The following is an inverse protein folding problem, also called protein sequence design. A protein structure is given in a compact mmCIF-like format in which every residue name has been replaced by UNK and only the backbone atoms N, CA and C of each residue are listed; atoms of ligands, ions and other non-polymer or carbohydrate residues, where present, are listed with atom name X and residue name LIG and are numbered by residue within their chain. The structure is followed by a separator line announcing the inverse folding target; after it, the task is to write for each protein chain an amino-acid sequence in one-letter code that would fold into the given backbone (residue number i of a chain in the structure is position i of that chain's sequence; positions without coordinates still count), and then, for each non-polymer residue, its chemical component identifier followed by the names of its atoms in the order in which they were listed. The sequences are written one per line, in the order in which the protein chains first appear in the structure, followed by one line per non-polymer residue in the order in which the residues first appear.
data_IF_547692731219
#
_entry.id   IF_547692731219
#
_cell.length_a   1.000
_cell.length_b   1.000
_cell.length_c   1.000
_cell.angle_alpha   90.00
_cell.angle_beta   90.00
_cell.angle_gamma   90.00
#
_symmetry.space_group_name_H-M   'P 1'
#
loop_
_entity.id
_entity.type
_entity.pdbx_description
1 polymer ?
#
# COMPACT_ATOMS: atom_id res chain seq x y z
N UNK A 1 -18.14 -2.01 23.26
CA UNK A 1 -17.56 -1.28 22.15
C UNK A 1 -18.64 -1.72 21.04
N UNK A 2 -19.02 -1.16 20.22
CA UNK A 2 -19.92 -1.82 18.87
C UNK A 2 -19.24 -1.12 17.72
N UNK A 3 -17.96 -1.66 17.40
CA UNK A 3 -17.85 -1.53 15.74
C UNK A 3 -18.38 -2.41 15.04
N UNK A 4 -19.01 -1.34 14.76
CA UNK A 4 -19.87 -2.28 13.14
C UNK A 4 -19.59 -1.71 11.93
N UNK A 5 -19.05 -2.41 10.92
CA UNK A 5 -18.36 -2.31 9.84
C UNK A 5 -19.41 -2.49 8.62
N UNK A 6 -19.94 -1.44 8.40
CA UNK A 6 -20.94 -1.84 7.71
C UNK A 6 -20.21 -1.89 5.98
N UNK A 7 -20.10 -3.08 5.81
CA UNK A 7 -19.58 -3.81 4.94
C UNK A 7 -18.97 -3.43 3.92
N UNK A 8 -17.60 -2.46 4.26
CA UNK A 8 -16.79 -1.97 3.23
C UNK A 8 -17.38 -1.00 2.75
N UNK A 9 -18.52 -0.85 2.32
CA UNK A 9 -19.04 -0.13 1.24
C UNK A 9 -18.38 1.51 1.40
N UNK A 10 -18.87 2.05 2.56
CA UNK A 10 -18.39 3.02 3.47
C UNK A 10 -16.94 3.45 2.88
N UNK A 11 -16.86 4.67 2.18
CA UNK A 11 -15.75 5.01 1.76
C UNK A 11 -15.08 5.72 2.92
N UNK A 12 -15.28 5.41 4.47
CA UNK A 12 -14.32 5.82 5.62
C UNK A 12 -13.51 4.67 5.87
N UNK A 13 -13.84 3.76 5.44
CA UNK A 13 -13.19 2.25 5.20
C UNK A 13 -12.39 1.57 4.29
N UNK A 14 -10.85 1.02 4.67
CA UNK A 14 -10.21 0.64 3.59
C UNK A 14 -9.95 -1.03 3.88
N UNK A 15 -10.46 -1.96 2.93
CA UNK A 15 -10.85 -2.99 2.67
C UNK A 15 -9.26 -3.91 2.20
N UNK A 16 -8.82 -4.94 3.08
CA UNK A 16 -7.64 -5.20 2.67
C UNK A 16 -7.79 -7.54 2.97
N UNK A 17 -7.08 -7.77 2.07
CA UNK A 17 -7.12 -9.26 2.42
C UNK A 17 -6.89 -9.64 3.81
N UNK A 18 -7.64 -10.74 4.01
CA UNK A 18 -7.61 -10.82 5.72
C UNK A 18 -6.10 -12.26 5.90
N UNK A 19 -5.66 -12.11 4.49
CA UNK A 19 -4.64 -13.25 3.90
C UNK A 19 -3.25 -12.92 4.26
N UNK A 20 -3.40 -11.35 4.79
CA UNK A 20 -1.68 -10.64 4.80
C UNK A 20 -1.43 -10.49 5.89
N UNK A 21 -2.46 -10.96 7.00
CA UNK A 21 -2.25 -10.99 8.14
C UNK A 21 -1.56 -12.29 8.70
N UNK A 22 -1.52 -13.10 8.34
CA UNK A 22 -1.01 -14.56 8.07
C UNK A 22 -0.12 -15.04 7.44
N UNK A 23 0.44 -14.16 6.79
CA UNK A 23 1.64 -14.10 5.38
C UNK A 23 3.07 -13.91 6.42
N UNK A 24 3.50 -13.37 7.30
CA UNK A 24 4.51 -13.65 8.26
C UNK A 24 5.41 -12.58 7.87
N UNK A 25 4.83 -11.23 7.01
CA UNK A 25 5.00 -10.28 7.27
C UNK A 25 5.40 -9.35 8.41
N UNK A 26 6.75 -8.28 8.37
CA UNK A 26 6.79 -7.33 9.64
C UNK A 26 5.46 -6.54 9.09
N UNK A 27 4.98 -5.75 11.04
CA UNK A 27 3.98 -4.94 10.96
C UNK A 27 4.36 -3.77 10.11
N UNK A 28 5.49 -3.80 9.74
CA UNK A 28 5.86 -2.41 8.77
C UNK A 28 5.39 -2.76 7.56
N UNK A 29 5.59 -3.49 7.20
CA UNK A 29 5.44 -4.23 5.40
C UNK A 29 3.62 -4.53 5.46
N UNK A 30 2.93 -5.45 6.65
CA UNK A 30 1.16 -4.68 6.82
C UNK A 30 0.90 -3.35 6.35
N UNK A 31 1.45 -2.29 7.59
CA UNK A 31 0.83 -1.39 7.76
C UNK A 31 1.07 -0.80 5.80
N UNK A 32 2.50 -0.94 5.46
CA UNK A 32 2.31 0.24 4.34
C UNK A 32 1.51 -0.59 3.51
N UNK A 33 1.31 -2.06 3.25
CA UNK A 33 0.24 -2.72 2.40
C UNK A 33 -1.17 -1.68 2.35
N UNK A 34 -1.50 -1.49 3.58
CA UNK A 34 -2.91 -0.74 4.18
C UNK A 34 -2.89 0.38 3.69
N UNK A 35 -1.79 0.93 3.90
CA UNK A 35 -1.48 2.39 3.32
C UNK A 35 -1.75 2.86 1.62
N UNK A 36 -1.45 2.24 1.29
CA UNK A 36 -0.86 1.62 0.06
C UNK A 36 -2.49 1.58 -0.72
N UNK A 37 -3.07 0.40 -0.16
CA UNK A 37 -4.39 0.41 -0.41
C UNK A 37 -5.71 1.82 -0.30
N UNK A 38 -5.29 2.16 0.72
CA UNK A 38 -5.90 3.55 1.16
C UNK A 38 -6.04 4.42 0.05
N UNK A 39 -4.37 4.92 -0.26
CA UNK A 39 -4.67 5.44 -1.56
C UNK A 39 -4.97 5.32 -2.66
N UNK A 40 -4.83 4.44 -3.21
CA UNK A 40 -5.25 3.82 -4.32
C UNK A 40 -6.71 3.57 -4.21
N UNK A 41 -7.28 3.41 -3.25
CA UNK A 41 -8.57 3.27 -3.42
C UNK A 41 -9.24 5.01 -3.53
N UNK A 42 -8.50 5.58 -2.95
CA UNK A 42 -9.45 7.01 -3.33
C UNK A 42 -8.63 7.90 -4.61
N UNK A 43 -8.08 7.07 -5.67
CA UNK A 43 -6.99 7.73 -6.59
C UNK A 43 -6.20 8.45 -6.48
N UNK A 44 -5.29 8.10 -5.33
CA UNK A 44 -4.01 9.27 -5.04
C UNK A 44 -3.35 8.52 -5.74
N UNK A 45 -2.34 9.51 -6.04
CA UNK A 45 -0.62 8.98 -6.52
C UNK A 45 0.02 8.48 -5.56
N UNK A 46 0.94 7.24 -5.41
CA UNK A 46 1.67 6.74 -4.94
C UNK A 46 2.68 6.93 -5.00
N UNK A 47 3.71 6.75 -4.00
CA UNK A 47 5.60 6.96 -3.73
C UNK A 47 5.70 6.35 -2.37
N UNK A 48 6.91 6.18 -2.63
CA UNK A 48 7.85 5.82 -1.12
C UNK A 48 7.59 7.04 -0.51
N UNK A 49 7.67 8.80 -1.31
CA UNK A 49 7.57 9.83 -0.01
C UNK A 49 6.25 10.08 0.04
N UNK A 50 5.08 9.96 -0.88
CA UNK A 50 3.68 9.73 -0.02
C UNK A 50 3.77 9.34 1.07
N UNK A 51 3.89 7.89 0.70
CA UNK A 51 4.15 6.86 2.47
C UNK A 51 4.77 7.63 3.54
N UNK A 52 5.80 8.06 2.97
CA UNK A 52 6.56 8.64 4.13
C UNK A 52 6.13 9.90 4.79
N UNK A 53 5.34 10.74 3.53
CA UNK A 53 4.20 11.91 4.60
C UNK A 53 3.18 11.49 5.52
N UNK A 54 2.25 10.17 5.01
CA UNK A 54 1.44 10.03 5.61
C UNK A 54 1.83 9.06 6.95
N UNK A 55 3.23 8.91 6.97
CA UNK A 55 3.55 7.61 8.41
C UNK A 55 4.74 8.79 9.06
N UNK A 56 5.06 8.30 10.17
CA UNK A 56 6.63 9.20 10.72
C UNK A 56 7.85 7.99 10.46
N UNK A 57 7.79 7.26 9.58
CA UNK A 57 8.71 6.60 9.11
C UNK A 57 9.93 7.57 7.98
N UNK A 58 10.71 7.09 8.02
CA UNK A 58 11.81 7.69 7.07
C UNK A 58 11.50 6.77 5.84
N UNK A 59 12.19 8.00 4.56
CA UNK A 59 12.02 6.97 3.49
C UNK A 59 13.13 5.57 2.95
N UNK A 60 14.15 5.23 3.76
CA UNK A 60 14.78 4.39 3.99
C UNK A 60 13.98 3.01 4.45
N UNK A 61 13.39 3.24 5.58
CA UNK A 61 11.99 2.15 5.93
C UNK A 61 11.10 1.91 5.03
N UNK A 62 10.56 2.79 4.76
CA UNK A 62 9.77 2.75 3.94
C UNK A 62 9.84 1.70 2.65
N UNK A 63 11.00 2.39 2.44
CA UNK A 63 11.81 1.14 0.86
C UNK A 63 11.73 -0.12 1.44
N UNK A 64 12.41 -0.09 3.09
CA UNK A 64 12.82 -1.87 3.20
C UNK A 64 11.43 -2.37 2.97
N UNK A 65 10.15 -2.10 3.89
CA UNK A 65 9.06 -2.48 3.77
C UNK A 65 8.66 -2.69 2.79
N UNK A 66 8.36 -1.79 1.15
CA UNK A 66 8.15 -1.58 0.60
C UNK A 66 8.76 -3.28 -0.58
N UNK A 67 10.12 -3.31 -0.28
CA UNK A 67 10.59 -4.68 -0.86
C UNK A 67 10.42 -5.46 -0.26
N UNK A 68 10.20 -5.66 1.06
CA UNK A 68 9.55 -6.94 1.88
C UNK A 68 8.23 -7.51 0.88
N UNK A 69 7.68 -6.54 1.03
CA UNK A 69 5.87 -7.07 0.31
C UNK A 69 6.40 -7.29 -1.29
N UNK A 70 7.17 -6.78 -1.88
CA UNK A 70 7.55 -7.17 -3.20
C UNK A 70 7.87 -8.57 -3.30
N UNK A 71 9.23 -8.84 -2.53
CA UNK A 71 9.75 -10.53 -2.44
C UNK A 71 8.58 -11.24 -1.96
N UNK A 72 7.72 -11.20 -1.24
CA UNK A 72 6.75 -11.92 -0.57
C UNK A 72 5.52 -11.85 -2.23
N UNK A 73 5.48 -11.00 -2.64
CA UNK A 73 4.52 -11.10 -3.63
C UNK A 73 3.26 -10.32 -3.59
N UNK A 74 3.20 -9.47 -2.58
CA UNK A 74 1.79 -8.73 -2.46
C UNK A 74 2.06 -7.91 -2.82
N UNK A 75 3.25 -6.95 -3.30
CA UNK A 75 2.81 -5.90 -3.79
C UNK A 75 4.00 -6.20 -5.50
N UNK A 76 3.13 -5.29 -6.51
CA UNK A 76 4.03 -5.42 -7.78
C UNK A 76 4.60 -3.64 -7.97
N UNK A 77 5.58 -3.22 -7.91
CA UNK A 77 5.95 -2.01 -8.60
C UNK A 77 6.18 -1.52 -9.38
N UNK A 78 6.09 -0.98 -10.76
CA UNK A 78 6.37 -0.95 -12.19
C UNK A 78 6.58 1.01 -12.43
N UNK A 79 7.59 0.92 -13.45
CA UNK A 79 7.89 2.73 -14.05
C UNK A 79 6.94 2.50 -15.05
N UNK A 80 6.30 3.84 -15.57
CA UNK A 80 5.09 3.94 -16.45
C UNK A 80 5.87 5.43 -17.10
N UNK A 81 5.34 5.51 -18.64
CA UNK A 81 5.95 6.98 -18.70
C UNK A 81 4.83 7.90 -18.95
N UNK A 82 4.48 8.89 -18.99
CA UNK A 82 3.19 9.44 -19.50
C UNK A 82 3.49 10.15 -20.80
N UNK A 83 2.39 10.82 -21.15
CA UNK A 83 2.70 11.69 -23.01
C UNK A 83 3.69 12.92 -22.72
N UNK A 84 4.52 12.95 -22.26
CA UNK A 84 5.65 14.04 -21.72
C UNK A 84 6.61 13.62 -21.81
N UNK A 85 6.90 12.29 -21.26
CA UNK A 85 8.43 11.48 -21.25
C UNK A 85 8.54 11.35 -20.03
N UNK A 86 7.86 11.66 -18.68
CA UNK A 86 7.74 11.80 -17.37
C UNK A 86 7.81 10.62 -16.84
N UNK A 87 8.57 9.51 -15.92
CA UNK A 87 8.53 8.18 -15.15
C UNK A 87 7.59 8.59 -13.99
N UNK A 88 6.74 7.56 -13.58
CA UNK A 88 6.00 7.63 -12.54
C UNK A 88 5.81 6.01 -12.49
N UNK A 89 5.63 6.01 -10.90
CA UNK A 89 5.31 4.46 -10.35
C UNK A 89 4.18 4.08 -10.43
N UNK A 90 4.00 2.93 -10.59
CA UNK A 90 2.49 2.27 -10.56
C UNK A 90 2.87 1.29 -9.53
N UNK A 91 2.03 1.24 -8.60
CA UNK A 91 2.20 -0.06 -7.35
C UNK A 91 0.63 -0.42 -7.45
N UNK A 92 0.62 -1.61 -7.53
CA UNK A 92 -0.28 -2.95 -7.78
C UNK A 92 -0.04 -3.99 -6.76
N UNK A 93 -1.02 -3.70 -5.61
CA UNK A 93 -1.53 -4.67 -4.56
C UNK A 93 -1.67 -6.47 -5.29
N UNK A 94 -1.18 -7.24 -4.67
CA UNK A 94 -1.32 -8.22 -5.10
C UNK A 94 -2.23 -8.92 -3.65
N UNK A 95 -2.89 -10.22 -3.80
CA UNK A 95 -3.48 -11.37 -2.93
C UNK A 95 -3.10 -12.10 -3.32
N UNK A 96 -1.74 -12.68 -2.43
CA UNK A 96 -0.95 -14.27 -2.71
C UNK A 96 -2.25 -15.36 -1.63
#
# INVERSE_FOLDING_TARGET
MNNTFENGTDKDFTIVPNQIFKAGLSIKAVGLYMCIAEVLARGGRISASVLADMNKDGIASIESGLRELEAAGWLRRSKKKDNKGHFYSVYELRNN
#
